data_IF_187288644298
#
_entry.id   IF_187288644298
#
_cell.length_a   1.000
_cell.length_b   1.000
_cell.length_c   1.000
_cell.angle_alpha   90.00
_cell.angle_beta   90.00
_cell.angle_gamma   90.00
#
_symmetry.space_group_name_H-M   'P 1'
#
loop_
_entity.id
_entity.type
_entity.pdbx_description
1 polymer ?
#
# COMPACT_ATOMS: atom_id res chain seq x y z
N UNK A 1 -1.91 -29.26 -40.06
CA UNK A 1 -2.71 -29.37 -38.66
C UNK A 1 -2.12 -28.63 -38.16
N UNK A 2 -3.23 -27.65 -37.71
CA UNK A 2 -3.01 -26.52 -37.14
C UNK A 2 -3.12 -26.69 -35.66
N UNK A 3 -2.09 -26.68 -34.73
CA UNK A 3 -1.92 -27.14 -33.58
C UNK A 3 -2.66 -26.45 -32.96
N UNK A 4 -3.92 -26.51 -32.39
CA UNK A 4 -4.87 -25.77 -31.44
C UNK A 4 -4.43 -25.34 -29.82
N UNK A 5 -3.65 -23.86 -30.76
CA UNK A 5 -3.54 -23.22 -29.08
C UNK A 5 -4.75 -22.86 -27.82
N UNK A 6 -4.37 -23.68 -26.95
CA UNK A 6 -4.91 -23.22 -25.59
C UNK A 6 -4.22 -22.09 -24.57
N UNK A 7 -5.28 -21.08 -24.84
CA UNK A 7 -4.46 -19.74 -24.16
C UNK A 7 -4.99 -20.09 -22.41
N UNK A 8 -4.01 -19.46 -22.28
CA UNK A 8 -3.95 -19.90 -20.72
C UNK A 8 -4.75 -19.05 -19.80
N UNK A 9 -5.21 -19.47 -18.08
CA UNK A 9 -6.13 -19.01 -17.59
C UNK A 9 -5.80 -17.37 -17.26
N UNK A 10 -4.83 -16.99 -16.92
CA UNK A 10 -4.28 -15.66 -16.55
C UNK A 10 -3.96 -14.87 -17.81
N UNK A 11 -4.16 -15.39 -18.97
CA UNK A 11 -4.25 -14.46 -20.03
C UNK A 11 -5.89 -14.20 -20.42
N UNK A 12 -6.34 -15.11 -20.32
CA UNK A 12 -7.67 -14.52 -20.24
C UNK A 12 -8.36 -13.43 -19.35
N UNK A 13 -8.06 -13.74 -17.92
CA UNK A 13 -8.33 -12.95 -16.97
C UNK A 13 -7.90 -11.73 -17.27
N UNK A 14 -6.45 -11.75 -17.68
CA UNK A 14 -6.19 -9.94 -18.52
C UNK A 14 -7.13 -9.83 -19.58
N UNK A 15 -7.80 -10.33 -20.43
CA UNK A 15 -7.86 -9.78 -21.72
C UNK A 15 -9.49 -9.66 -20.78
N UNK A 16 -10.00 -9.97 -20.16
CA UNK A 16 -11.59 -9.76 -19.50
C UNK A 16 -11.41 -7.96 -18.99
N UNK A 17 -10.32 -7.89 -18.18
CA UNK A 17 -9.41 -6.65 -17.66
C UNK A 17 -9.49 -5.55 -18.93
N UNK A 18 -8.54 -5.33 -19.60
CA UNK A 18 -8.13 -5.19 -21.17
C UNK A 18 -9.61 -4.58 -21.97
N UNK A 19 -10.40 -5.80 -22.11
CA UNK A 19 -11.72 -5.62 -22.44
C UNK A 19 -12.65 -4.16 -21.59
N UNK A 20 -12.57 -4.17 -20.28
CA UNK A 20 -13.27 -3.44 -19.17
C UNK A 20 -12.46 -2.18 -19.20
N UNK A 21 -10.86 -1.87 -19.32
CA UNK A 21 -10.47 -0.90 -19.56
C UNK A 21 -11.09 0.48 -20.74
N UNK A 22 -11.00 -0.98 -21.62
CA UNK A 22 -11.26 -0.12 -23.24
C UNK A 22 -12.71 0.27 -23.50
N UNK A 23 -13.68 0.15 -22.49
CA UNK A 23 -14.93 0.16 -22.28
C UNK A 23 -14.87 1.51 -21.98
N UNK A 24 -14.13 1.66 -20.58
CA UNK A 24 -13.96 2.74 -19.93
C UNK A 24 -13.25 3.99 -20.29
N UNK A 25 -12.66 3.36 -21.79
CA UNK A 25 -11.91 4.75 -22.84
C UNK A 25 -10.35 4.88 -21.88
N UNK A 26 -9.94 4.25 -21.38
CA UNK A 26 -9.08 4.34 -20.39
C UNK A 26 -7.87 4.30 -21.17
N UNK A 27 -7.56 4.49 -23.00
CA UNK A 27 -6.65 3.76 -24.04
C UNK A 27 -7.46 4.61 -24.79
N UNK A 28 -6.27 4.80 -26.21
CA UNK A 28 -7.31 5.57 -27.37
C UNK A 28 -7.15 4.21 -28.17
N UNK A 29 -6.81 3.26 -28.27
CA UNK A 29 -6.37 2.05 -29.28
C UNK A 29 -5.74 1.30 -28.62
N UNK A 30 -6.46 -0.43 -29.11
CA UNK A 30 -5.86 -1.63 -28.78
C UNK A 30 -4.32 -1.64 -29.16
N UNK A 31 -3.63 -0.98 -30.02
CA UNK A 31 -1.89 -0.70 -30.40
C UNK A 31 -1.55 0.46 -29.54
N UNK A 32 -2.27 1.66 -28.86
CA UNK A 32 -1.98 2.48 -27.71
C UNK A 32 -1.70 1.67 -26.90
N UNK A 33 -2.33 0.81 -26.47
CA UNK A 33 -2.45 0.14 -25.18
C UNK A 33 -1.20 -1.26 -25.17
N UNK A 34 -0.91 -1.42 -26.33
CA UNK A 34 0.46 -2.62 -26.64
C UNK A 34 1.56 -1.54 -25.85
N UNK A 35 1.83 -0.34 -27.04
CA UNK A 35 2.80 0.45 -26.82
C UNK A 35 2.89 1.13 -25.05
N UNK A 36 1.45 1.22 -24.49
CA UNK A 36 1.48 1.53 -22.87
C UNK A 36 2.41 0.24 -22.21
N UNK A 37 2.31 -0.60 -22.81
CA UNK A 37 2.89 -2.16 -22.06
C UNK A 37 4.44 -2.33 -22.46
N UNK A 38 5.17 -1.29 -23.04
CA UNK A 38 5.85 -1.74 -24.08
C UNK A 38 5.78 -3.18 -24.77
N UNK A 39 5.01 -3.43 -25.41
CA UNK A 39 4.43 -4.55 -26.04
C UNK A 39 4.32 -4.31 -28.09
N UNK A 40 4.72 -4.93 -28.77
CA UNK A 40 4.07 -4.85 -30.12
C UNK A 40 3.02 -4.99 -30.51
N UNK A 41 2.21 -4.10 -31.02
CA UNK A 41 0.92 -4.16 -31.39
C UNK A 41 0.59 -5.59 -32.01
N UNK A 42 1.35 -5.97 -33.24
CA UNK A 42 1.01 -6.89 -34.17
C UNK A 42 0.84 -8.11 -32.96
N UNK A 43 2.31 -8.37 -31.85
CA UNK A 43 2.34 -9.67 -31.26
C UNK A 43 1.02 -9.58 -30.12
N UNK A 44 0.41 -8.32 -29.85
CA UNK A 44 -0.40 -7.94 -28.52
C UNK A 44 -2.07 -8.64 -29.78
N UNK A 45 -1.64 -8.27 -30.63
CA UNK A 45 -3.08 -9.12 -31.34
C UNK A 45 -3.02 -10.02 -31.76
N UNK A 46 -2.42 -11.01 -31.97
CA UNK A 46 -2.35 -12.43 -31.66
C UNK A 46 -2.73 -12.93 -30.46
N UNK A 47 -2.07 -12.21 -29.07
CA UNK A 47 -3.08 -12.33 -27.87
C UNK A 47 -3.91 -12.08 -27.98
N UNK A 48 -4.92 -11.18 -28.25
CA UNK A 48 -6.46 -10.87 -28.27
C UNK A 48 -6.91 -11.69 -28.89
N UNK A 49 -6.37 -12.61 -30.49
CA UNK A 49 -7.18 -13.61 -31.43
C UNK A 49 -6.71 -15.02 -30.43
N UNK A 50 -6.46 -15.03 -29.18
CA UNK A 50 -6.04 -16.51 -28.65
C UNK A 50 -5.03 -17.17 -29.32
N UNK A 51 -4.12 -16.23 -29.86
CA UNK A 51 -3.19 -17.15 -30.77
C UNK A 51 -1.83 -17.21 -29.75
N UNK A 52 -1.67 -16.41 -29.03
CA UNK A 52 -0.58 -16.64 -28.07
C UNK A 52 -0.65 -15.99 -26.42
N UNK A 53 -0.40 -16.31 -25.60
CA UNK A 53 -0.31 -15.69 -24.30
C UNK A 53 0.63 -14.23 -23.50
N UNK A 54 0.02 -13.62 -23.18
CA UNK A 54 0.81 -11.95 -22.79
C UNK A 54 1.85 -12.70 -21.98
N UNK A 55 2.94 -12.13 -22.28
CA UNK A 55 4.19 -12.39 -21.59
C UNK A 55 4.08 -11.68 -19.90
N UNK A 56 5.20 -12.52 -18.95
CA UNK A 56 4.97 -11.92 -17.84
C UNK A 56 5.48 -9.90 -17.29
N UNK A 57 6.43 -9.80 -18.42
CA UNK A 57 7.09 -8.63 -18.12
C UNK A 57 6.10 -7.47 -18.94
N UNK A 58 5.24 -7.95 -19.78
CA UNK A 58 4.05 -7.34 -19.92
C UNK A 58 2.64 -6.87 -18.81
N UNK A 59 2.38 -8.14 -18.15
CA UNK A 59 1.57 -8.17 -17.60
C UNK A 59 2.33 -7.35 -15.94
N UNK A 60 3.49 -7.13 -16.09
CA UNK A 60 4.44 -5.92 -14.70
C UNK A 60 4.09 -4.86 -14.53
N UNK A 61 4.44 -4.86 -16.06
CA UNK A 61 3.62 -2.96 -16.98
C UNK A 61 2.61 -2.98 -16.81
N UNK A 62 1.68 -4.02 -16.86
CA UNK A 62 0.28 -3.27 -16.85
C UNK A 62 -0.40 -2.96 -15.86
N UNK A 63 0.12 -3.71 -14.93
CA UNK A 63 -0.19 -3.54 -13.02
C UNK A 63 0.17 -2.37 -12.64
N UNK A 64 0.87 -1.87 -13.13
CA UNK A 64 1.90 -0.32 -12.63
C UNK A 64 1.22 0.75 -13.48
N UNK A 65 1.05 0.80 -14.51
CA UNK A 65 0.22 1.61 -15.80
C UNK A 65 -0.78 1.82 -15.38
N UNK A 66 -1.75 0.54 -15.27
CA UNK A 66 -3.28 1.15 -15.20
C UNK A 66 -3.28 0.76 -13.52
N UNK A 67 -2.51 1.01 -12.73
CA UNK A 67 -2.58 0.57 -10.87
C UNK A 67 -3.75 -0.30 -10.93
N UNK A 68 -3.64 -1.60 -11.66
CA UNK A 68 -4.47 -2.85 -11.09
C UNK A 68 -3.53 -3.72 -10.14
N UNK A 69 -4.44 -4.15 -8.95
CA UNK A 69 -4.08 -5.09 -8.14
C UNK A 69 -3.67 -6.72 -9.19
N UNK A 70 -2.85 -7.27 -9.05
CA UNK A 70 -2.36 -8.43 -9.94
C UNK A 70 -3.00 -9.90 -9.37
N UNK A 71 -3.95 -9.89 -8.29
CA UNK A 71 -3.75 -10.71 -7.59
C UNK A 71 -5.84 -10.87 -8.71
N UNK A 72 -6.51 -10.18 -9.25
CA UNK A 72 -7.58 -10.38 -9.75
C UNK A 72 -7.42 -10.83 -11.00
N UNK A 73 -5.51 -10.91 -11.91
CA UNK A 73 -5.46 -11.44 -12.64
C UNK A 73 -5.32 -13.16 -12.23
N UNK A 74 -4.58 -13.51 -11.15
CA UNK A 74 -3.96 -14.63 -10.79
C UNK A 74 -4.36 -15.79 -9.66
N UNK A 75 -5.33 -14.87 -9.33
CA UNK A 75 -6.45 -16.15 -7.97
C UNK A 75 -7.51 -16.05 -8.90
N UNK A 76 -8.19 -17.42 -8.68
CA UNK A 76 -9.40 -18.18 -9.04
C UNK A 76 -10.97 -17.59 -8.82
N UNK A 77 -11.01 -16.87 -7.73
CA UNK A 77 -11.89 -16.47 -6.92
C UNK A 77 -12.24 -15.15 -6.31
N UNK A 78 -11.17 -14.50 -6.82
CA UNK A 78 -11.51 -12.86 -6.71
C UNK A 78 -11.88 -12.24 -8.05
N UNK A 79 -12.21 -12.89 -8.38
CA UNK A 79 -12.99 -12.12 -10.03
C UNK A 79 -14.15 -12.65 -9.61
N UNK A 80 -15.07 -13.79 -9.15
CA UNK A 80 -16.50 -13.70 -9.09
C UNK A 80 -16.74 -13.30 -7.96
N UNK A 81 -16.25 -13.08 -7.16
CA UNK A 81 -17.09 -12.42 -5.19
C UNK A 81 -16.69 -10.99 -5.49
N UNK A 82 -15.78 -10.31 -6.30
CA UNK A 82 -15.55 -9.02 -6.07
C UNK A 82 -15.75 -8.40 -7.27
N UNK A 83 -17.07 -8.45 -8.44
CA UNK A 83 -16.77 -7.95 -9.36
C UNK A 83 -18.63 -7.63 -9.38
N UNK A 84 -19.40 -8.34 -7.75
CA UNK A 84 -20.94 -7.73 -7.43
C UNK A 84 -20.85 -6.84 -6.81
N UNK A 85 -19.83 -6.17 -6.12
CA UNK A 85 -19.37 -5.17 -5.75
C UNK A 85 -19.34 -3.68 -6.64
N UNK A 86 -19.21 -2.23 -5.71
CA UNK A 86 -18.59 -1.28 -6.60
C UNK A 86 -17.11 -1.30 -6.28
N UNK A 87 -16.44 -2.41 -7.06
CA UNK A 87 -15.28 -2.73 -7.24
C UNK A 87 -14.49 -1.57 -7.70
N UNK A 88 -13.13 -0.89 -7.38
CA UNK A 88 -12.67 0.10 -7.78
C UNK A 88 -11.15 -0.40 -9.02
N UNK A 89 -10.89 -1.17 -9.48
CA UNK A 89 -10.03 -2.27 -9.84
C UNK A 89 -9.02 -1.05 -10.22
N UNK A 90 -8.31 0.08 -10.16
CA UNK A 90 -8.20 1.21 -10.55
C UNK A 90 -7.33 1.48 -8.93
N UNK A 91 -7.81 1.82 -7.87
CA UNK A 91 -7.20 1.31 -6.63
C UNK A 91 -5.95 0.42 -6.42
N UNK A 92 -5.07 -0.18 -6.64
CA UNK A 92 -3.80 -0.59 -6.00
C UNK A 92 -3.44 1.06 -5.37
N UNK A 93 -3.80 1.18 -4.54
CA UNK A 93 -3.29 1.80 -3.23
C UNK A 93 -2.25 1.04 -2.59
N UNK A 94 -0.85 0.72 -3.37
CA UNK A 94 0.41 0.57 -2.65
C UNK A 94 -0.68 1.56 -0.98
N UNK A 95 -0.50 -0.36 -0.51
CA UNK A 95 -0.25 -0.22 0.84
C UNK A 95 0.84 0.89 1.25
N UNK A 96 0.37 2.11 1.67
CA UNK A 96 1.14 3.05 2.43
C UNK A 96 1.39 2.12 3.75
N UNK A 97 1.91 1.37 3.43
CA UNK A 97 2.51 1.03 5.14
C UNK A 97 3.02 2.03 5.83
N UNK A 98 2.08 2.21 7.33
CA UNK A 98 2.08 3.44 7.76
C UNK A 98 3.13 2.94 8.94
N UNK A 99 4.54 2.65 8.80
CA UNK A 99 5.56 2.15 9.52
C UNK A 99 5.81 3.20 10.81
N UNK A 100 5.11 2.91 11.75
CA UNK A 100 5.72 3.61 12.92
C UNK A 100 7.31 3.06 13.64
N UNK A 101 8.51 3.39 13.55
CA UNK A 101 9.35 3.35 14.24
C UNK A 101 9.26 3.02 15.65
N UNK A 102 9.85 2.35 16.66
CA UNK A 102 9.82 1.79 17.83
C UNK A 102 11.37 1.72 18.29
N UNK A 103 11.48 2.85 18.94
CA UNK A 103 12.61 2.79 19.44
C UNK A 103 13.34 1.73 20.73
N UNK A 104 14.53 0.72 20.51
CA UNK A 104 15.09 0.15 20.86
C UNK A 104 16.45 -0.17 21.59
N UNK A 105 16.97 -0.59 22.57
CA UNK A 105 18.28 -0.89 23.09
C UNK A 105 18.68 -2.26 22.26
N UNK A 106 19.89 -2.43 22.79
CA UNK A 106 20.67 -3.58 21.74
C UNK A 106 19.95 -4.95 22.70
N UNK A 107 19.67 -4.79 23.71
CA UNK A 107 18.81 -5.32 24.36
C UNK A 107 17.47 -5.99 23.87
N UNK A 108 17.50 -5.47 23.23
CA UNK A 108 15.57 -5.27 22.67
C UNK A 108 14.81 -4.71 23.52
N UNK A 109 14.71 -3.90 24.49
CA UNK A 109 13.88 -3.14 25.22
C UNK A 109 13.44 -2.15 24.68
N UNK A 110 12.08 -1.93 24.36
CA UNK A 110 11.48 -0.47 23.76
C UNK A 110 12.07 0.47 24.67
N UNK A 111 12.11 1.82 24.09
CA UNK A 111 11.98 3.08 24.62
C UNK A 111 11.05 3.74 24.37
N UNK A 112 10.41 4.79 25.09
CA UNK A 112 9.32 5.37 25.19
C UNK A 112 10.33 7.09 24.66
N UNK A 113 9.75 7.09 23.46
CA UNK A 113 10.02 8.84 22.96
C UNK A 113 9.18 9.38 23.54
N UNK A 114 9.59 10.88 23.80
CA UNK A 114 9.10 11.95 24.45
C UNK A 114 8.93 12.99 23.58
N UNK A 115 7.56 13.49 23.27
CA UNK A 115 7.15 14.38 22.26
C UNK A 115 6.89 15.76 23.08
N UNK A 116 8.15 16.91 22.90
CA UNK A 116 7.72 18.08 23.93
C UNK A 116 6.81 19.24 23.23
N UNK A 117 5.98 20.05 23.73
CA UNK A 117 5.72 20.83 22.49
C UNK A 117 6.26 21.51 21.70
N UNK A 118 7.28 21.58 21.28
CA UNK A 118 8.44 22.58 20.78
C UNK A 118 8.71 20.95 19.24
N UNK A 119 8.45 19.78 19.82
CA UNK A 119 8.49 18.76 19.13
C UNK A 119 7.84 18.47 17.93
N UNK A 120 6.20 18.53 18.70
CA UNK A 120 5.04 18.06 18.34
C UNK A 120 4.47 18.49 17.13
N UNK A 121 4.92 19.55 16.25
CA UNK A 121 4.88 19.86 14.94
C UNK A 121 5.52 18.99 14.42
N UNK A 122 6.84 18.63 14.68
CA UNK A 122 7.66 17.67 13.77
C UNK A 122 7.07 16.66 13.57
N UNK A 123 6.84 16.25 15.14
CA UNK A 123 6.07 14.74 15.18
C UNK A 123 4.96 14.54 14.14
N UNK A 124 4.19 15.48 13.96
CA UNK A 124 2.90 15.45 12.89
C UNK A 124 3.68 15.55 11.58
N UNK A 125 4.52 15.40 10.91
CA UNK A 125 4.95 15.38 10.05
C UNK A 125 6.26 14.52 9.71
N UNK A 126 6.80 13.68 10.92
CA UNK A 126 7.93 12.72 10.91
C UNK A 126 7.99 11.51 11.58
N UNK A 127 6.17 10.89 12.10
CA UNK A 127 6.21 10.10 12.76
C UNK A 127 6.39 8.72 12.30
N UNK A 128 6.68 8.80 10.99
CA UNK A 128 6.82 7.57 9.97
C UNK A 128 8.65 7.47 10.04
N UNK A 129 9.25 8.60 10.22
CA UNK A 129 10.78 8.66 9.89
C UNK A 129 11.46 8.44 11.30
N UNK A 130 12.23 7.58 11.06
CA UNK A 130 13.42 6.98 11.92
C UNK A 130 13.83 7.67 12.59
N UNK A 131 14.81 8.35 11.70
CA UNK A 131 15.70 9.61 12.28
C UNK A 131 15.23 10.95 12.91
N UNK A 132 14.27 10.83 12.63
CA UNK A 132 13.44 12.31 13.53
C UNK A 132 12.80 11.25 15.02
N UNK A 133 12.48 10.29 14.47
CA UNK A 133 12.12 9.18 16.26
C UNK A 133 12.96 9.36 16.82
N UNK A 134 14.47 8.53 16.20
CA UNK A 134 15.57 8.43 16.67
C UNK A 134 16.53 9.34 17.46
N UNK A 135 16.28 11.24 17.32
CA UNK A 135 16.50 12.01 17.52
C UNK A 135 15.72 12.64 18.91
N UNK A 136 14.61 11.95 19.16
CA UNK A 136 13.59 12.12 20.05
C UNK A 136 14.25 12.29 21.73
N UNK A 137 14.08 12.37 22.92
CA UNK A 137 14.39 12.36 24.24
C UNK A 137 13.84 10.95 24.44
N UNK A 138 13.49 10.04 25.19
CA UNK A 138 13.44 9.03 25.37
C UNK A 138 13.50 8.52 27.30
N UNK A 139 12.90 7.34 27.43
CA UNK A 139 12.94 7.32 29.02
C UNK A 139 12.82 5.48 28.71
N UNK A 140 13.19 4.70 29.99
CA UNK A 140 12.78 3.26 29.67
C UNK A 140 11.90 2.81 30.63
N UNK A 141 10.99 2.24 29.89
CA UNK A 141 9.64 1.52 31.07
C UNK A 141 10.56 0.42 32.20
N UNK A 142 9.96 0.64 33.07
CA UNK A 142 9.59 -0.93 34.17
C UNK A 142 9.32 -2.17 33.45
N UNK A 143 9.84 -2.89 33.58
CA UNK A 143 9.54 -4.53 32.96
C UNK A 143 8.27 -4.58 32.78
N UNK A 144 7.62 -4.36 33.73
CA UNK A 144 5.80 -5.17 34.00
C UNK A 144 5.22 -4.22 32.89
N UNK A 145 6.09 -3.21 32.14
CA UNK A 145 4.72 -1.90 31.59
C UNK A 145 5.11 -2.21 29.94
N UNK A 146 5.70 -3.34 29.51
CA UNK A 146 6.35 -3.38 28.20
C UNK A 146 5.61 -4.06 27.48
N UNK A 147 4.43 -4.28 27.41
CA UNK A 147 3.20 -4.89 26.71
C UNK A 147 2.58 -4.46 25.59
N UNK A 148 3.51 -2.92 25.36
CA UNK A 148 3.02 -2.01 24.60
C UNK A 148 3.88 -0.85 23.98
N UNK A 149 4.01 -0.27 22.60
CA UNK A 149 4.77 0.65 22.60
C UNK A 149 4.46 1.98 23.12
N UNK A 150 4.30 2.36 23.87
CA UNK A 150 4.29 3.69 24.36
C UNK A 150 5.12 4.65 23.82
N UNK A 151 4.39 6.13 23.88
CA UNK A 151 4.73 7.25 23.61
C UNK A 151 4.42 8.57 24.16
N UNK A 152 5.05 9.49 24.56
CA UNK A 152 5.31 10.38 26.09
C UNK A 152 5.14 11.66 25.15
N UNK A 153 3.68 12.63 25.47
CA UNK A 153 3.22 13.65 24.96
C UNK A 153 3.19 14.82 25.84
N UNK A 154 4.15 15.60 25.76
CA UNK A 154 3.81 17.10 26.53
C UNK A 154 2.22 17.58 26.39
N UNK A 155 1.40 18.09 27.74
CA UNK A 155 0.28 18.84 27.24
C UNK A 155 0.81 20.07 26.52
N UNK A 156 -0.05 20.72 26.21
CA UNK A 156 -0.15 22.19 25.43
C UNK A 156 -1.76 22.90 25.47
N UNK A 157 -1.43 23.83 26.42
CA UNK A 157 -2.92 24.04 26.64
C UNK A 157 -3.34 23.96 27.47
N UNK A 158 -4.88 24.46 28.33
CA UNK A 158 -5.94 24.36 28.92
C UNK A 158 -7.50 23.06 28.31
N UNK A 159 -6.96 22.75 27.18
CA UNK A 159 -8.64 22.05 26.65
C UNK A 159 -8.46 20.93 27.04
N UNK A 160 -7.82 20.33 27.99
CA UNK A 160 -8.09 18.96 28.88
C UNK A 160 -8.19 19.47 30.34
N UNK A 161 -8.62 20.19 31.04
CA UNK A 161 -8.87 20.86 32.44
C UNK A 161 -10.07 20.22 32.45
N UNK A 162 -10.14 19.69 33.87
CA UNK A 162 -9.34 19.71 34.75
C UNK A 162 -8.61 18.79 35.19
N UNK A 163 -8.78 17.46 34.03
CA UNK A 163 -8.21 16.12 34.14
C UNK A 163 -6.74 15.87 33.78
N UNK A 164 -5.99 16.77 32.78
CA UNK A 164 -4.50 17.04 32.94
C UNK A 164 -4.71 19.33 32.25
N UNK A 165 -3.00 19.29 32.56
CA UNK A 165 -3.30 20.63 33.06
C UNK A 165 -1.74 20.89 31.96
N UNK A 166 -1.67 22.05 31.76
CA UNK A 166 -0.42 22.86 30.95
C UNK A 166 1.29 22.09 31.38
N UNK A 167 1.80 21.44 30.20
CA UNK A 167 2.94 20.99 30.80
C UNK A 167 2.98 19.77 31.45
N UNK A 168 2.13 18.78 31.44
CA UNK A 168 1.83 17.42 32.09
C UNK A 168 2.05 16.74 31.37
N UNK A 169 2.61 15.41 31.46
CA UNK A 169 2.82 14.15 30.21
C UNK A 169 1.73 13.39 30.38
N UNK A 170 1.26 13.38 29.00
CA UNK A 170 0.77 12.10 28.48
C UNK A 170 1.37 10.80 27.84
N UNK A 171 0.97 9.34 28.59
CA UNK A 171 1.75 8.38 27.76
C UNK A 171 0.48 7.66 27.06
N UNK A 172 0.71 7.40 25.93
CA UNK A 172 0.11 6.86 25.25
C UNK A 172 0.18 5.48 24.37
N UNK A 173 -0.28 4.13 24.24
CA UNK A 173 -0.19 3.66 23.03
C UNK A 173 -0.66 3.60 22.00
N UNK A 174 -0.95 2.80 21.00
CA UNK A 174 -1.13 3.16 19.58
C UNK A 174 -2.34 2.16 19.73
N UNK A 175 -3.40 2.78 19.46
CA UNK A 175 -4.76 1.60 19.00
C UNK A 175 -4.74 0.79 17.59
N UNK A 176 -4.52 -0.27 17.72
CA UNK A 176 -5.10 -1.03 16.55
C UNK A 176 -5.99 -0.99 16.07
#
# INVERSE_FOLDING_TARGET
MATNFKQNAVTKRFLKIFQQLKEKNKFRSNAAFAKSIDYLPQAFNEVVQGRRDIPLHCLYKFFNVYNIDPAIVFLDDVAENRLAGEYKPYAYERFQVKIHPILTQPDNRERVPLVSKKAAAGYVNGFEDEEFIGQLPNISLPPDLDHKSIVGFQVEGDSMEPNLYDGDWLFCSFLE
#
